data_IF_090450454531
#
_entry.id   IF_090450454531
#
_cell.length_a   1.000
_cell.length_b   1.000
_cell.length_c   1.000
_cell.angle_alpha   90.00
_cell.angle_beta   90.00
_cell.angle_gamma   90.00
#
_symmetry.space_group_name_H-M   'P 1'
#
loop_
_entity.id
_entity.type
_entity.pdbx_description
1 polymer ?
#
# COMPACT_ATOMS: atom_id res chain seq x y z
N UNK A 1 -3.77 19.27 11.54
CA UNK A 1 -2.36 19.04 12.09
C UNK A 1 -1.12 20.14 10.84
N UNK A 2 -0.60 20.47 11.03
CA UNK A 2 0.04 21.50 10.37
C UNK A 2 1.52 20.88 9.91
N UNK A 3 2.35 20.50 9.04
CA UNK A 3 3.71 20.53 8.82
C UNK A 3 4.35 21.32 7.63
N UNK A 4 5.75 21.94 7.80
CA UNK A 4 6.35 23.01 7.20
C UNK A 4 7.42 22.04 6.62
N UNK A 5 7.37 21.42 5.72
CA UNK A 5 8.55 21.16 4.88
C UNK A 5 9.38 22.71 3.88
N UNK A 6 10.63 22.73 4.18
CA UNK A 6 11.18 23.26 3.45
C UNK A 6 11.69 22.47 2.06
N UNK A 7 11.68 23.54 0.93
CA UNK A 7 12.12 22.95 -0.63
C UNK A 7 12.67 24.13 -1.03
N UNK A 8 13.56 23.46 -1.73
CA UNK A 8 14.61 24.49 -2.67
C UNK A 8 13.46 25.35 -3.93
N UNK A 9 13.78 26.65 -4.12
CA UNK A 9 12.93 27.19 -5.15
C UNK A 9 12.70 26.60 -6.23
N UNK A 10 13.73 25.29 -6.84
CA UNK A 10 13.80 24.53 -8.00
C UNK A 10 12.57 23.10 -7.60
N UNK A 11 12.50 22.78 -6.66
CA UNK A 11 12.21 21.71 -6.24
C UNK A 11 10.37 21.72 -6.09
N UNK A 12 10.58 22.90 -5.22
CA UNK A 12 8.89 23.91 -5.34
C UNK A 12 8.21 23.99 -6.85
N UNK A 13 9.34 24.52 -7.61
CA UNK A 13 8.24 24.65 -8.67
C UNK A 13 8.30 23.25 -9.66
N UNK A 14 8.76 21.75 -9.16
CA UNK A 14 8.81 20.75 -9.46
C UNK A 14 7.40 19.95 -8.88
N UNK A 15 7.63 19.75 -7.80
CA UNK A 15 6.38 19.70 -7.52
C UNK A 15 5.10 20.26 -7.44
N UNK A 16 4.93 21.60 -7.14
CA UNK A 16 3.83 22.12 -8.25
C UNK A 16 3.25 21.94 -9.21
N UNK A 17 4.19 21.61 -10.20
CA UNK A 17 3.70 21.17 -11.92
C UNK A 17 3.14 19.53 -11.45
N UNK A 18 4.08 19.09 -11.01
CA UNK A 18 3.43 17.98 -10.36
C UNK A 18 2.15 17.48 -10.14
N UNK A 19 1.91 18.12 -8.66
CA UNK A 19 0.81 18.32 -8.35
C UNK A 19 -0.74 18.23 -9.50
N UNK A 20 -0.12 19.82 -9.99
CA UNK A 20 -1.15 20.07 -10.70
C UNK A 20 -1.58 19.13 -11.95
N UNK A 21 -0.63 18.65 -12.45
CA UNK A 21 -0.84 17.66 -13.34
C UNK A 21 -2.20 16.70 -13.30
N UNK A 22 -2.19 16.47 -11.62
CA UNK A 22 -2.99 15.83 -11.11
C UNK A 22 -4.46 16.39 -10.62
N UNK A 23 -4.32 17.70 -10.74
CA UNK A 23 -5.68 18.41 -10.11
C UNK A 23 -5.38 18.96 -8.44
N UNK A 24 -4.12 18.80 -7.99
CA UNK A 24 -4.06 18.85 -6.25
C UNK A 24 -3.15 19.75 -6.39
N UNK A 25 -3.52 20.39 -4.78
CA UNK A 25 -2.66 21.27 -3.99
C UNK A 25 -0.97 20.48 -3.89
N UNK A 26 -0.08 21.37 -3.34
CA UNK A 26 0.95 21.10 -2.98
C UNK A 26 0.88 20.01 -1.94
N UNK A 27 0.05 20.37 -0.47
CA UNK A 27 0.02 19.84 0.05
C UNK A 27 -0.71 18.68 0.27
N UNK A 28 -1.91 18.64 -0.44
CA UNK A 28 -2.60 17.32 -0.76
C UNK A 28 -1.94 16.21 -1.42
N UNK A 29 -1.01 16.82 -2.35
CA UNK A 29 0.03 15.49 -2.94
C UNK A 29 1.24 15.21 -1.90
N UNK A 30 1.73 16.41 -0.77
CA UNK A 30 2.92 15.72 -0.15
C UNK A 30 1.80 14.78 0.35
N UNK A 31 0.83 15.39 1.38
CA UNK A 31 -0.09 14.03 2.42
C UNK A 31 -0.24 13.15 1.65
N UNK A 32 -0.58 12.99 0.11
CA UNK A 32 -1.08 11.68 -0.57
C UNK A 32 0.13 11.07 -0.67
N UNK A 33 1.52 11.35 -0.97
CA UNK A 33 2.60 10.44 -0.60
C UNK A 33 3.41 10.23 0.52
N UNK A 34 3.01 10.62 1.64
CA UNK A 34 3.24 10.15 3.07
C UNK A 34 2.58 9.05 3.07
N UNK A 35 1.44 8.98 3.14
CA UNK A 35 0.72 7.95 3.26
C UNK A 35 0.88 6.76 2.43
N UNK A 36 1.09 6.90 1.02
CA UNK A 36 1.50 5.81 0.16
C UNK A 36 2.55 4.94 0.79
N UNK A 37 3.65 5.86 1.03
CA UNK A 37 4.84 5.49 1.95
C UNK A 37 4.98 4.80 3.44
N UNK A 38 3.54 5.55 4.05
CA UNK A 38 3.65 4.18 5.33
C UNK A 38 2.75 3.15 4.82
N UNK A 39 1.68 2.74 3.69
CA UNK A 39 1.27 1.81 3.34
C UNK A 39 2.56 0.76 2.87
N UNK A 40 2.79 1.10 2.18
CA UNK A 40 3.98 0.99 1.31
C UNK A 40 5.24 -0.38 2.43
N UNK A 41 5.39 0.50 3.63
CA UNK A 41 6.00 -0.56 5.01
C UNK A 41 5.44 -1.11 6.07
N UNK A 42 3.96 -0.70 6.02
CA UNK A 42 2.63 -1.68 6.52
C UNK A 42 2.56 -3.11 6.16
N UNK A 43 2.28 -2.51 4.26
CA UNK A 43 2.62 -4.03 3.41
C UNK A 43 3.59 -4.68 3.26
N UNK A 44 4.86 -4.18 3.54
CA UNK A 44 6.45 -4.90 3.61
C UNK A 44 6.44 -5.30 4.87
N UNK A 45 6.03 -5.28 6.42
CA UNK A 45 5.94 -5.80 7.68
C UNK A 45 4.78 -7.16 7.50
N UNK A 46 3.77 -6.65 6.72
CA UNK A 46 2.83 -8.15 6.50
C UNK A 46 3.33 -9.05 5.58
N UNK A 47 3.85 -8.74 4.89
CA UNK A 47 4.36 -9.48 3.85
C UNK A 47 5.80 -10.54 4.52
N UNK A 48 6.76 -9.40 5.24
CA UNK A 48 7.52 -10.56 5.53
C UNK A 48 6.60 -11.55 7.40
N UNK A 49 5.88 -11.13 8.02
CA UNK A 49 5.43 -11.48 8.38
C UNK A 49 4.62 -13.04 8.22
N UNK A 50 3.88 -12.85 6.77
CA UNK A 50 3.37 -14.39 6.59
C UNK A 50 4.15 -14.66 5.67
N UNK A 51 5.55 -14.45 5.33
CA UNK A 51 6.69 -15.30 4.75
C UNK A 51 7.27 -15.67 5.87
N UNK A 52 7.61 -15.69 6.73
CA UNK A 52 8.07 -16.03 8.16
C UNK A 52 7.19 -17.47 8.94
N UNK A 53 5.68 -17.27 8.56
CA UNK A 53 4.98 -18.33 9.28
C UNK A 53 4.47 -18.77 7.98
N UNK A 54 4.83 -18.92 6.78
CA UNK A 54 4.63 -19.96 5.88
C UNK A 54 5.85 -20.82 5.59
N UNK A 55 6.77 -20.26 6.35
CA UNK A 55 8.57 -20.92 6.27
C UNK A 55 8.53 -22.06 7.37
N UNK A 56 7.62 -21.75 8.31
CA UNK A 56 7.56 -22.27 9.69
C UNK A 56 6.42 -23.54 9.74
N UNK A 57 5.57 -23.29 8.83
CA UNK A 57 4.07 -24.23 8.92
C UNK A 57 4.24 -24.11 6.92
N UNK A 58 4.75 -25.06 5.81
CA UNK A 58 4.52 -24.52 4.05
C UNK A 58 3.68 -25.37 3.97
N UNK A 59 2.73 -25.21 4.42
CA UNK A 59 1.05 -26.15 4.07
C UNK A 59 0.33 -25.05 3.49
N UNK A 60 0.31 -25.41 2.34
CA UNK A 60 -0.54 -24.38 1.15
C UNK A 60 -1.63 -25.42 0.37
N UNK A 61 -3.25 -24.88 0.55
CA UNK A 61 -4.00 -25.09 -0.10
C UNK A 61 -4.71 -24.67 -1.70
N UNK A 62 -5.00 -25.52 -2.02
CA UNK A 62 -5.43 -24.74 -3.34
C UNK A 62 -6.98 -24.24 -3.23
N UNK A 63 -7.48 -23.54 -3.95
CA UNK A 63 -8.93 -22.76 -4.06
C UNK A 63 -9.71 -23.87 -3.76
N UNK A 64 -10.07 -24.84 -4.14
CA UNK A 64 -10.90 -25.87 -4.19
C UNK A 64 -10.70 -26.85 -2.60
N UNK A 65 -9.84 -27.07 -2.56
CA UNK A 65 -9.43 -27.17 -0.98
C UNK A 65 -9.79 -26.52 0.28
N UNK A 66 -9.71 -25.24 0.02
CA UNK A 66 -9.95 -24.00 0.82
C UNK A 66 -11.82 -24.18 0.85
N UNK A 67 -12.01 -24.08 -0.33
CA UNK A 67 -13.68 -23.80 -0.53
C UNK A 67 -14.18 -24.65 -0.19
N UNK A 68 -13.97 -26.33 0.23
CA UNK A 68 -14.65 -27.54 0.92
C UNK A 68 -14.34 -27.56 2.51
N UNK A 69 -13.09 -27.08 2.92
CA UNK A 69 -13.01 -26.80 4.00
C UNK A 69 -13.65 -25.77 4.63
N UNK A 70 -14.26 -24.41 3.89
CA UNK A 70 -15.10 -23.58 4.67
C UNK A 70 -16.60 -23.88 4.23
N UNK A 71 -16.74 -24.80 3.49
CA UNK A 71 -18.04 -25.64 3.12
C UNK A 71 -19.04 -24.73 2.33
N UNK A 72 -18.18 -23.80 1.28
CA UNK A 72 -18.45 -23.29 0.13
C UNK A 72 -18.78 -23.80 -1.23
N UNK A 73 -19.86 -23.96 -1.67
CA UNK A 73 -19.72 -24.80 -3.61
C UNK A 73 -18.81 -23.97 -4.58
N UNK A 74 -17.84 -24.43 -5.16
CA UNK A 74 -17.23 -23.64 -6.22
C UNK A 74 -17.70 -22.96 -6.83
N UNK A 75 -19.40 -23.24 -6.96
CA UNK A 75 -20.25 -22.43 -8.30
C UNK A 75 -20.85 -21.46 -7.58
N UNK A 76 -20.34 -20.57 -6.47
CA UNK A 76 -20.67 -19.36 -6.14
C UNK A 76 -19.87 -18.29 -5.74
N UNK A 77 -18.62 -18.32 -6.87
CA UNK A 77 -17.68 -17.59 -7.31
C UNK A 77 -17.76 -17.04 -8.44
#
# INVERSE_FOLDING_TARGET
MSLAVHLSPRDARLFRRHAARSGMTLSAFAAVAMRERMEDELDRQAYEEAMEELRKNPVTYTHAEVAKMLGIEDDDV
#
